data_IF_318819204637
#
_entry.id   IF_318819204637
#
_cell.length_a   1.000
_cell.length_b   1.000
_cell.length_c   1.000
_cell.angle_alpha   90.00
_cell.angle_beta   90.00
_cell.angle_gamma   90.00
#
_symmetry.space_group_name_H-M   'P 1'
#
loop_
_entity.id
_entity.type
_entity.pdbx_description
1 polymer ?
#
# COMPACT_ATOMS: atom_id res chain seq x y z
N UNK A 1 7.76 -10.47 3.19
CA UNK A 1 6.97 -9.36 2.99
C UNK A 1 5.53 -9.87 3.05
N UNK A 2 4.89 -9.17 4.09
CA UNK A 2 3.10 -9.56 4.40
C UNK A 2 2.66 -8.09 4.42
N UNK A 3 1.21 -7.82 3.51
CA UNK A 3 0.10 -6.80 3.61
C UNK A 3 -0.82 -7.30 4.39
N UNK A 4 -1.51 -7.10 6.03
CA UNK A 4 -2.49 -7.57 6.29
C UNK A 4 -3.49 -6.15 6.01
N UNK A 5 -5.32 -6.60 5.68
CA UNK A 5 -5.64 -5.42 5.43
C UNK A 5 -7.06 -5.85 6.70
N UNK A 6 -7.45 -4.49 6.88
CA UNK A 6 -8.24 -4.87 7.74
C UNK A 6 -9.39 -3.55 8.02
N UNK A 7 -11.23 -3.92 8.27
CA UNK A 7 -11.38 -2.77 8.67
C UNK A 7 -11.93 -2.58 10.18
N UNK A 8 -11.48 -0.82 10.64
CA UNK A 8 -11.50 -0.47 12.07
C UNK A 8 -12.32 0.83 12.04
N UNK A 9 -13.35 0.72 12.37
CA UNK A 9 -14.29 1.65 13.05
C UNK A 9 -14.86 2.19 11.60
N UNK A 10 -14.96 1.58 10.15
CA UNK A 10 -15.54 1.72 8.98
C UNK A 10 -13.85 2.09 7.89
N UNK A 11 -12.70 2.38 8.44
CA UNK A 11 -11.93 3.04 7.76
C UNK A 11 -11.33 1.23 7.27
N UNK A 12 -10.93 1.58 5.73
CA UNK A 12 -10.04 0.66 5.39
C UNK A 12 -8.67 1.01 5.36
N UNK A 13 -7.62 -0.44 6.45
CA UNK A 13 -6.69 0.04 6.55
C UNK A 13 -5.98 -1.39 5.85
N UNK A 14 -4.41 -1.06 6.04
CA UNK A 14 -3.54 -2.07 4.92
C UNK A 14 -2.32 -1.66 6.53
N UNK A 15 -1.75 -3.01 7.13
CA UNK A 15 -0.65 -2.96 7.39
C UNK A 15 0.52 -3.63 6.85
N UNK A 16 1.44 -2.87 6.49
CA UNK A 16 3.05 -3.32 5.68
C UNK A 16 4.24 -4.02 6.77
N UNK A 17 4.36 -5.18 6.81
CA UNK A 17 5.63 -5.65 6.92
C UNK A 17 6.44 -6.07 6.28
N UNK A 18 7.06 -4.75 6.14
CA UNK A 18 8.07 -4.40 5.48
C UNK A 18 9.88 -4.65 6.12
N UNK A 19 10.46 -5.74 5.02
CA UNK A 19 11.76 -6.00 4.74
C UNK A 19 12.96 -5.07 5.96
N UNK A 20 12.32 -3.55 5.60
CA UNK A 20 13.02 -2.60 6.55
C UNK A 20 13.38 -2.22 8.05
N UNK A 21 12.47 -3.47 8.39
CA UNK A 21 12.25 -3.77 10.17
C UNK A 21 11.35 -3.29 10.20
N UNK A 22 10.32 -2.22 9.88
CA UNK A 22 9.12 -1.21 10.33
C UNK A 22 7.89 -1.90 9.54
N UNK A 23 6.50 -0.84 10.18
CA UNK A 23 5.88 -1.36 9.87
C UNK A 23 4.43 -0.20 9.62
N UNK A 24 4.73 -0.25 8.11
CA UNK A 24 3.45 1.03 7.58
C UNK A 24 2.29 1.07 7.85
N UNK A 25 1.53 1.81 8.21
CA UNK A 25 -0.07 1.69 8.25
C UNK A 25 -0.46 2.79 7.16
N UNK A 26 -1.21 1.99 6.56
CA UNK A 26 -1.61 3.16 5.24
C UNK A 26 -3.33 2.94 5.46
N UNK A 27 -4.29 3.75 5.32
CA UNK A 27 -5.49 4.11 5.21
C UNK A 27 -5.82 4.08 3.39
N UNK A 28 -7.08 3.36 3.18
CA UNK A 28 -7.70 3.49 1.96
C UNK A 28 -8.24 4.56 1.67
N UNK A 29 -8.41 5.12 0.40
CA UNK A 29 -9.85 6.03 -0.87
C UNK A 29 -10.11 5.28 -1.55
N UNK A 30 -10.60 5.22 -1.75
CA UNK A 30 -11.59 4.63 -2.86
C UNK A 30 -11.98 5.40 -3.95
N UNK A 31 -11.95 4.92 -5.09
CA UNK A 31 -12.17 5.62 -6.21
C UNK A 31 -13.64 5.62 -6.42
N UNK A 32 -14.44 6.99 -6.83
CA UNK A 32 -15.94 6.59 -6.97
C UNK A 32 -16.93 6.06 -7.78
N UNK A 33 -15.63 5.19 -8.81
CA UNK A 33 -16.19 4.27 -10.05
C UNK A 33 -16.02 2.85 -9.23
N UNK A 34 -15.21 2.74 -8.34
CA UNK A 34 -14.75 1.49 -7.02
C UNK A 34 -13.71 0.54 -7.85
N UNK A 35 -12.82 1.54 -9.01
CA UNK A 35 -11.88 0.69 -9.74
C UNK A 35 -10.71 1.00 -8.87
N UNK A 36 -10.45 2.13 -8.36
CA UNK A 36 -9.16 2.20 -7.38
C UNK A 36 -9.31 2.18 -6.32
N UNK A 37 -8.51 1.55 -5.28
CA UNK A 37 -7.88 1.90 -4.02
C UNK A 37 -6.59 2.07 -4.07
N UNK A 38 -6.18 3.35 -3.47
CA UNK A 38 -5.14 4.09 -2.85
C UNK A 38 -4.97 4.12 -1.92
N UNK A 39 -4.15 3.38 -1.05
CA UNK A 39 -3.40 3.05 0.37
C UNK A 39 -2.59 4.44 0.53
N UNK A 40 -2.74 5.42 1.49
CA UNK A 40 -1.91 6.49 1.91
C UNK A 40 -1.16 6.29 3.44
N UNK A 41 0.27 6.00 3.42
CA UNK A 41 0.86 6.69 4.75
C UNK A 41 -0.18 6.85 5.88
N UNK A 42 -0.10 6.37 6.72
CA UNK A 42 -0.86 6.95 8.07
C UNK A 42 0.43 7.34 9.26
N UNK A 43 1.30 5.76 9.44
CA UNK A 43 2.32 6.17 10.22
C UNK A 43 2.67 4.72 10.42
N UNK A 44 4.24 4.29 11.03
CA UNK A 44 4.40 3.59 11.18
C UNK A 44 5.18 3.06 12.62
N UNK A 45 5.07 1.97 12.61
CA UNK A 45 6.08 1.24 14.16
C UNK A 45 7.58 0.90 13.84
N UNK A 46 8.06 0.98 14.53
CA UNK A 46 9.77 0.97 14.65
C UNK A 46 9.97 1.79 12.93
N UNK A 47 9.97 3.10 12.97
CA UNK A 47 10.67 3.68 12.06
C UNK A 47 10.98 4.76 12.72
N UNK A 48 12.17 5.19 12.86
CA UNK A 48 12.95 5.98 13.49
C UNK A 48 13.25 7.52 13.38
N UNK A 49 12.67 7.16 12.01
CA UNK A 49 12.11 8.80 11.21
C UNK A 49 11.53 8.62 9.90
N UNK A 50 10.80 10.04 9.83
CA UNK A 50 10.07 10.00 8.71
C UNK A 50 11.03 9.84 7.46
N UNK A 51 11.93 9.93 7.37
CA UNK A 51 12.89 10.09 6.15
C UNK A 51 13.70 8.60 6.01
N UNK A 52 13.88 7.78 7.41
CA UNK A 52 14.05 6.35 6.70
C UNK A 52 12.78 5.64 6.35
N UNK A 53 13.92 4.43 5.48
CA UNK A 53 12.63 3.96 4.22
C UNK A 53 11.64 3.26 4.59
N UNK A 54 10.45 3.00 4.22
CA UNK A 54 9.39 2.60 4.34
C UNK A 54 8.33 2.80 2.88
N UNK A 55 7.49 1.70 2.87
CA UNK A 55 6.27 1.64 2.02
C UNK A 55 5.16 3.19 2.31
N UNK A 56 5.59 3.78 1.28
CA UNK A 56 4.56 5.43 1.85
C UNK A 56 3.64 5.27 1.04
N UNK A 57 2.78 4.50 -0.22
CA UNK A 57 1.64 4.77 -0.78
C UNK A 57 1.45 2.91 -1.76
N UNK A 58 0.32 3.01 -1.88
CA UNK A 58 -0.01 1.53 -2.51
C UNK A 58 -1.08 1.87 -3.71
N UNK A 59 -1.34 1.81 -4.58
CA UNK A 59 -2.75 1.90 -5.74
C UNK A 59 -2.71 0.41 -6.17
N UNK A 60 -4.22 0.09 -5.83
CA UNK A 60 -4.75 -0.90 -6.41
C UNK A 60 -5.29 -0.66 -7.35
N UNK A 61 -5.39 -0.72 -8.86
CA UNK A 61 -6.29 -0.73 -9.77
C UNK A 61 -6.66 -2.02 -10.86
N UNK A 62 -8.32 -1.84 -10.42
CA UNK A 62 -9.04 -3.33 -11.01
C UNK A 62 -9.67 -3.06 -12.39
N UNK A 63 -8.65 -4.35 -13.11
CA UNK A 63 -9.06 -3.58 -14.86
C UNK A 63 -10.19 -4.88 -14.85
N UNK A 64 -10.39 -5.82 -14.64
CA UNK A 64 -12.04 -6.49 -14.28
C UNK A 64 -12.10 -7.72 -13.08
N UNK A 65 -12.42 -9.10 -13.03
CA UNK A 65 -12.69 -9.76 -12.13
C UNK A 65 -11.84 -10.92 -11.29
N UNK A 66 -10.45 -10.65 -12.33
CA UNK A 66 -9.33 -11.99 -12.91
C UNK A 66 -8.25 -10.61 -13.07
N UNK A 67 -8.22 -9.42 -13.54
CA UNK A 67 -7.18 -8.74 -13.54
C UNK A 67 -7.18 -7.20 -12.48
N UNK A 68 -6.07 -7.18 -12.18
CA UNK A 68 -5.74 -5.85 -11.47
C UNK A 68 -3.66 -6.00 -11.58
N UNK A 69 -3.64 -4.42 -11.31
CA UNK A 69 -2.37 -3.58 -10.54
C UNK A 69 -2.34 -3.35 -9.49
N UNK A 70 -1.03 -3.09 -9.32
CA UNK A 70 -0.03 -2.86 -8.26
C UNK A 70 0.84 -1.69 -8.10
N UNK A 71 0.34 -0.57 -8.22
CA UNK A 71 1.61 0.39 -8.08
C UNK A 71 2.34 0.90 -6.62
N UNK A 72 3.47 0.13 -6.14
CA UNK A 72 3.91 0.70 -4.19
C UNK A 72 4.95 1.70 -4.65
N UNK A 73 5.01 2.54 -3.71
CA UNK A 73 5.32 3.67 -3.83
C UNK A 73 6.41 3.61 -2.01
N UNK A 74 7.84 3.39 -2.76
CA UNK A 74 8.65 3.20 -1.17
C UNK A 74 9.30 4.62 -1.54
N UNK A 75 9.05 5.28 0.04
CA UNK A 75 10.03 6.29 0.21
C UNK A 75 11.30 6.25 0.79
N UNK A 76 12.52 7.33 0.95
CA UNK A 76 13.52 7.22 1.41
C UNK A 76 14.18 8.39 1.31
N UNK A 77 14.60 9.73 2.23
CA UNK A 77 15.12 10.81 1.87
C UNK A 77 14.35 11.75 1.09
N UNK A 78 13.13 11.42 1.03
CA UNK A 78 12.16 12.15 0.11
C UNK A 78 12.45 11.83 -1.17
N UNK A 79 13.12 10.62 -1.76
CA UNK A 79 12.98 9.95 -2.82
C UNK A 79 12.42 8.74 -2.72
N UNK A 80 11.75 8.60 -3.86
CA UNK A 80 10.20 7.87 -4.34
C UNK A 80 11.07 6.36 -5.11
N UNK A 81 10.54 5.29 -4.25
CA UNK A 81 10.61 4.50 -5.50
C UNK A 81 9.36 3.77 -5.83
N UNK A 82 9.16 3.33 -7.03
CA UNK A 82 7.65 2.63 -7.69
C UNK A 82 8.19 1.15 -8.06
N UNK A 83 7.88 0.31 -7.21
CA UNK A 83 7.55 -1.06 -7.65
C UNK A 83 5.85 -1.39 -8.40
N UNK A 84 5.88 -2.14 -9.50
CA UNK A 84 4.93 -2.01 -10.27
C UNK A 84 4.32 -4.02 -10.52
N UNK A 85 3.24 -4.30 -10.20
CA UNK A 85 2.77 -5.65 -10.66
C UNK A 85 1.43 -5.67 -11.65
N UNK A 86 1.50 -6.73 -12.02
CA UNK A 86 0.29 -6.53 -12.96
C UNK A 86 -0.09 -8.47 -12.52
N UNK A 87 -1.29 -8.50 -11.73
CA UNK A 87 -1.76 -9.56 -11.04
C UNK A 87 -2.83 -10.43 -12.14
N UNK A 88 -2.80 -11.52 -11.98
CA UNK A 88 -3.58 -11.98 -13.17
C UNK A 88 -4.26 -13.44 -12.66
N UNK A 89 -5.56 -13.66 -12.04
CA UNK A 89 -5.87 -15.17 -11.17
C UNK A 89 -5.90 -15.90 -12.13
N UNK A 90 -5.03 -16.92 -11.79
CA UNK A 90 -4.99 -18.51 -11.93
C UNK A 90 -6.31 -19.20 -12.41
N UNK A 91 -6.67 -19.83 -13.32
CA UNK A 91 -7.79 -20.58 -13.58
C UNK A 91 -7.74 -22.46 -13.01
#
# INVERSE_FOLDING_TARGET
>A
MTSLYYVDGGLLLMTHFCPSNNQPRMQAVISPDGKTVTFDFLDATNLPSPQAGHMHKAVYSFADADHYSEDWTWKHEGKDAHFQFEMQRKK
#
